data_IF_311401868816
#
_entry.id   IF_311401868816
#
_cell.length_a   1.000
_cell.length_b   1.000
_cell.length_c   1.000
_cell.angle_alpha   90.00
_cell.angle_beta   90.00
_cell.angle_gamma   90.00
#
_symmetry.space_group_name_H-M   'P 1'
#
loop_
_entity.id
_entity.type
_entity.pdbx_description
1 polymer ?
#
# COMPACT_ATOMS: atom_id res chain seq x y z
N UNK A 1 12.91 -19.09 13.12
CA UNK A 1 12.07 -18.69 11.93
C UNK A 1 12.39 -18.76 10.55
N UNK A 2 12.49 -19.58 9.49
CA UNK A 2 13.02 -19.30 8.17
C UNK A 2 11.54 -18.25 7.54
N UNK A 3 12.33 -17.52 7.29
CA UNK A 3 11.92 -15.97 6.32
C UNK A 3 12.11 -16.25 4.99
N UNK A 4 12.88 -17.27 4.57
CA UNK A 4 13.14 -17.15 3.00
C UNK A 4 12.77 -17.36 2.17
N UNK A 5 12.12 -16.46 1.03
CA UNK A 5 11.16 -16.35 0.06
C UNK A 5 12.12 -16.63 -1.20
N UNK A 6 11.57 -17.21 -2.44
CA UNK A 6 12.41 -16.98 -3.54
C UNK A 6 11.59 -15.70 -3.65
N UNK A 7 13.00 -14.73 -4.12
CA UNK A 7 12.55 -13.38 -4.95
C UNK A 7 12.02 -13.57 -6.11
N UNK A 8 10.71 -13.40 -6.47
CA UNK A 8 9.88 -13.38 -7.67
C UNK A 8 10.20 -11.99 -8.51
N UNK A 9 11.04 -10.83 -8.02
CA UNK A 9 10.39 -9.33 -9.07
C UNK A 9 11.57 -9.71 -9.73
N UNK A 10 11.30 -9.23 -10.88
CA UNK A 10 12.42 -9.16 -12.05
C UNK A 10 13.37 -8.03 -11.72
N UNK A 11 14.60 -8.01 -12.56
CA UNK A 11 15.79 -6.68 -12.07
C UNK A 11 15.80 -5.44 -11.92
N UNK A 12 14.60 -5.09 -12.60
CA UNK A 12 14.41 -3.77 -12.44
C UNK A 12 13.05 -3.36 -11.87
N UNK A 13 12.95 -4.63 -10.75
CA UNK A 13 11.89 -4.29 -9.26
C UNK A 13 10.50 -3.91 -9.75
N UNK A 14 9.59 -3.09 -8.78
CA UNK A 14 7.96 -3.15 -8.80
C UNK A 14 7.87 -2.08 -8.34
N UNK A 15 6.90 -0.82 -8.91
CA UNK A 15 6.77 -0.03 -8.36
C UNK A 15 5.33 -0.26 -7.95
N UNK A 16 4.49 -0.44 -6.36
CA UNK A 16 3.50 -0.36 -5.74
C UNK A 16 3.14 0.87 -5.10
N UNK A 17 1.74 1.57 -5.75
CA UNK A 17 1.33 2.49 -4.25
C UNK A 17 -0.17 1.85 -3.90
N UNK A 18 -0.31 2.46 -3.01
CA UNK A 18 -1.76 2.37 -1.98
C UNK A 18 -2.20 3.65 -1.76
N UNK A 19 -3.50 3.08 -2.30
CA UNK A 19 -4.13 4.38 -2.56
C UNK A 19 -5.67 3.81 -1.94
N UNK A 20 -6.08 4.89 -1.58
CA UNK A 20 -7.59 4.82 -0.57
C UNK A 20 -8.37 6.03 0.47
N UNK A 21 -9.35 5.69 0.62
CA UNK A 21 -10.15 6.53 1.60
C UNK A 21 -9.00 6.75 3.26
N UNK A 22 -9.08 7.62 3.63
CA UNK A 22 -8.92 8.44 5.38
C UNK A 22 -9.27 7.23 5.83
N UNK A 23 -8.46 6.46 6.97
CA UNK A 23 -8.87 5.40 7.81
C UNK A 23 -8.41 4.26 7.24
N UNK A 24 -8.49 3.30 5.96
CA UNK A 24 -8.19 2.33 5.22
C UNK A 24 -7.01 2.08 5.53
N UNK A 25 -6.14 2.54 6.66
CA UNK A 25 -5.04 1.63 6.99
C UNK A 25 -4.01 1.48 6.05
N UNK A 26 -3.93 2.37 4.73
CA UNK A 26 -2.84 1.90 4.22
C UNK A 26 -1.22 2.23 4.76
N UNK A 27 -1.09 3.41 5.23
CA UNK A 27 0.42 3.41 6.25
C UNK A 27 0.30 2.59 7.19
N UNK A 28 -0.67 1.94 7.44
CA UNK A 28 -0.53 1.08 8.71
C UNK A 28 0.47 -0.60 7.58
N UNK A 29 -0.71 -0.41 6.80
CA UNK A 29 -0.60 -1.60 6.00
C UNK A 29 1.00 -1.73 5.68
N UNK A 30 1.10 -0.54 4.80
CA UNK A 30 2.80 -0.66 4.50
C UNK A 30 3.97 -0.62 5.01
N UNK A 31 3.77 0.01 6.66
CA UNK A 31 4.71 -0.20 7.72
C UNK A 31 4.95 -1.36 7.99
N UNK A 32 3.85 -2.35 8.15
CA UNK A 32 4.02 -3.97 8.51
C UNK A 32 4.87 -4.62 7.22
N UNK A 33 4.16 -4.26 6.33
CA UNK A 33 4.71 -4.60 4.75
C UNK A 33 6.05 -4.83 4.34
N UNK A 34 6.49 -3.74 5.04
CA UNK A 34 8.55 -3.42 4.55
C UNK A 34 9.05 -4.52 5.19
N UNK A 35 8.17 -4.11 6.87
CA UNK A 35 9.24 -5.39 7.76
C UNK A 35 8.84 -6.44 7.39
N UNK A 36 8.57 -7.72 6.42
CA UNK A 36 7.87 -8.68 6.13
C UNK A 36 8.94 -9.27 4.97
N UNK A 37 8.84 -7.95 4.14
CA UNK A 37 9.73 -7.73 2.81
C UNK A 37 11.39 -7.94 3.38
N UNK A 38 11.03 -7.03 4.26
CA UNK A 38 12.92 -6.57 4.76
C UNK A 38 13.37 -8.41 5.23
N UNK A 39 12.57 -8.98 6.25
CA UNK A 39 12.93 -10.67 6.58
C UNK A 39 12.59 -11.70 5.50
N UNK A 40 11.89 -11.19 4.52
CA UNK A 40 11.96 -12.00 3.42
C UNK A 40 13.29 -12.36 2.23
N UNK A 41 13.95 -10.83 2.88
CA UNK A 41 15.11 -10.62 2.07
C UNK A 41 14.95 -10.02 0.62
N UNK A 42 13.64 -9.08 0.51
CA UNK A 42 12.84 -8.69 -0.40
C UNK A 42 13.62 -7.16 0.02
N UNK A 43 14.32 -6.26 -0.95
CA UNK A 43 14.91 -4.99 -0.86
C UNK A 43 13.28 -4.01 -1.46
N UNK A 44 13.29 -2.85 -0.44
CA UNK A 44 12.58 -2.24 -0.76
C UNK A 44 12.98 -0.80 -0.13
N UNK A 45 12.21 0.61 -0.96
CA UNK A 45 12.26 2.03 -0.24
C UNK A 45 10.83 2.33 -0.08
N UNK A 46 10.38 3.17 0.21
CA UNK A 46 9.19 3.47 0.59
C UNK A 46 9.16 5.13 0.64
N UNK A 47 8.10 5.90 -0.13
CA UNK A 47 7.66 7.20 -0.41
C UNK A 47 6.60 7.70 0.37
N UNK A 48 6.54 8.64 1.19
CA UNK A 48 5.44 9.10 1.98
C UNK A 48 5.19 10.33 1.10
N UNK A 49 3.65 10.31 0.23
CA UNK A 49 3.12 11.16 -0.59
C UNK A 49 1.84 11.65 0.14
N UNK A 50 1.86 11.59 1.14
CA UNK A 50 0.63 12.03 2.00
C UNK A 50 1.48 13.52 2.95
N UNK A 51 0.81 14.70 1.87
CA UNK A 51 0.73 16.09 2.64
C UNK A 51 -0.63 16.75 2.86
N UNK A 52 -1.25 15.62 3.27
CA UNK A 52 -2.79 16.06 4.49
C UNK A 52 -2.59 17.05 5.14
N UNK A 53 -1.32 17.66 5.74
CA UNK A 53 -1.18 18.05 6.97
C UNK A 53 -0.37 19.51 6.57
N UNK A 54 0.04 19.32 4.87
CA UNK A 54 0.70 20.42 4.44
C UNK A 54 1.85 20.00 4.20
N UNK A 55 2.72 20.95 3.19
CA UNK A 55 4.22 20.40 2.67
C UNK A 55 5.16 20.08 3.47
N UNK A 56 5.23 20.59 4.24
CA UNK A 56 6.33 20.47 5.61
C UNK A 56 6.27 19.58 7.01
N UNK A 57 4.90 19.20 7.12
CA UNK A 57 4.63 18.13 7.85
C UNK A 57 4.82 16.50 7.50
N UNK A 58 5.13 15.90 7.98
CA UNK A 58 5.21 14.22 7.60
C UNK A 58 4.55 13.58 7.37
N UNK A 59 3.91 13.16 6.37
CA UNK A 59 2.94 12.50 6.19
C UNK A 59 2.93 10.83 7.25
N UNK A 60 1.60 10.43 7.42
CA UNK A 60 1.90 9.57 8.35
C UNK A 60 3.20 8.17 8.42
N UNK A 61 3.45 7.70 7.69
CA UNK A 61 4.35 6.83 7.14
C UNK A 61 5.91 6.70 7.69
N UNK A 62 5.85 8.53 7.15
CA UNK A 62 7.54 9.47 7.13
C UNK A 62 7.42 9.44 8.69
N UNK A 63 6.11 9.91 9.77
CA UNK A 63 6.12 10.23 10.92
C UNK A 63 6.46 9.12 11.51
N UNK A 64 6.35 7.70 11.23
CA UNK A 64 6.26 6.18 11.97
C UNK A 64 7.66 6.22 11.70
N UNK A 65 8.24 6.52 11.16
CA UNK A 65 9.33 5.84 10.77
C UNK A 65 10.16 6.70 11.86
N UNK A 66 10.03 8.16 11.51
CA UNK A 66 10.81 9.02 12.64
C UNK A 66 10.82 8.67 13.59
N UNK A 67 9.66 8.25 14.76
CA UNK A 67 9.41 7.92 15.84
C UNK A 67 10.09 6.25 16.45
N UNK A 68 10.79 5.72 15.44
CA UNK A 68 11.04 4.53 16.11
C UNK A 68 12.55 4.97 16.26
N UNK A 69 13.25 3.72 17.26
CA UNK A 69 14.39 4.32 18.17
C UNK A 69 15.40 4.10 16.79
N UNK A 70 16.60 5.07 17.12
CA UNK A 70 17.94 5.17 15.98
C UNK A 70 18.59 4.45 16.00
N UNK A 71 18.64 3.09 17.41
CA UNK A 71 19.07 1.62 17.33
C UNK A 71 18.45 0.78 16.74
N UNK A 72 17.09 1.01 16.35
CA UNK A 72 16.20 -0.20 15.60
C UNK A 72 16.38 -0.19 14.49
N UNK A 73 16.06 -1.44 13.83
CA UNK A 73 16.17 -1.70 12.09
C UNK A 73 15.02 -0.67 11.68
N UNK A 74 14.66 0.50 12.27
CA UNK A 74 13.49 1.33 11.35
C UNK A 74 12.26 0.35 11.56
N UNK A 75 11.41 0.99 9.94
CA UNK A 75 10.43 -0.17 9.34
C UNK A 75 10.98 -0.79 8.79
N UNK A 76 12.31 -1.10 8.45
CA UNK A 76 12.96 -2.25 7.60
C UNK A 76 12.92 -1.56 6.38
N UNK A 77 13.04 -0.59 5.75
CA UNK A 77 13.30 0.13 4.61
C UNK A 77 13.41 1.68 5.05
N UNK A 78 14.31 2.47 4.14
CA UNK A 78 14.23 3.54 4.21
C UNK A 78 13.10 4.10 3.88
N UNK A 79 12.30 5.54 4.52
CA UNK A 79 11.21 6.22 3.94
C UNK A 79 11.55 7.40 3.78
N UNK A 80 11.40 8.15 2.52
CA UNK A 80 11.76 9.37 1.76
C UNK A 80 10.01 10.07 1.26
N UNK A 81 10.30 11.39 1.84
CA UNK A 81 9.28 12.13 1.40
C UNK A 81 9.15 12.62 0.01
N UNK A 82 8.25 12.22 -0.10
CA UNK A 82 7.99 12.27 -2.27
C UNK A 82 6.88 13.11 -2.31
N UNK A 83 7.13 14.06 -3.57
CA UNK A 83 6.28 14.95 -3.58
C UNK A 83 5.11 14.16 -4.36
N UNK A 84 4.19 14.49 -4.13
CA UNK A 84 2.64 14.12 -4.86
C UNK A 84 2.74 14.76 -6.29
N UNK A 85 3.59 14.83 -6.92
CA UNK A 85 3.30 15.38 -8.12
C UNK A 85 3.84 14.64 -9.66
N UNK A 86 4.28 15.26 -10.83
CA UNK A 86 4.43 14.16 -11.47
C UNK A 86 6.19 13.78 -11.52
N UNK A 87 7.24 14.67 -10.95
CA UNK A 87 8.18 14.00 -10.80
C UNK A 87 8.17 12.04 -9.71
N UNK A 88 7.12 12.15 -8.96
CA UNK A 88 7.48 11.09 -8.19
C UNK A 88 7.68 9.70 -9.19
N UNK A 89 7.54 9.52 -10.03
CA UNK A 89 7.95 8.64 -10.98
C UNK A 89 9.34 8.59 -11.28
N UNK A 90 10.13 9.49 -11.90
CA UNK A 90 11.18 9.78 -11.64
C UNK A 90 11.83 9.15 -10.23
N UNK A 91 11.43 9.75 -9.09
CA UNK A 91 11.97 9.45 -7.94
C UNK A 91 12.01 7.77 -7.46
N UNK A 92 10.82 7.73 -7.86
CA UNK A 92 10.52 5.99 -7.59
C UNK A 92 11.60 4.99 -8.40
N UNK A 93 11.98 6.26 -9.59
CA UNK A 93 12.78 4.93 -10.58
C UNK A 93 14.11 5.07 -10.14
N UNK A 94 14.60 6.59 -9.63
CA UNK A 94 16.03 6.43 -9.03
C UNK A 94 16.27 5.91 -7.92
N UNK A 95 15.49 5.74 -6.69
CA UNK A 95 15.45 5.14 -5.71
C UNK A 95 15.46 3.46 -5.81
N UNK A 96 14.64 2.92 -6.43
CA UNK A 96 14.28 1.61 -6.57
C UNK A 96 15.32 0.40 -6.25
N UNK A 97 15.26 -0.02 -5.71
CA UNK A 97 16.70 -1.02 -5.17
C UNK A 97 16.40 -2.59 -6.19
N UNK A 98 17.40 -2.91 -7.13
CA UNK A 98 17.39 -3.67 -8.01
C UNK A 98 16.73 -5.44 -7.55
N UNK A 99 15.86 -5.92 -7.61
CA UNK A 99 15.05 -6.75 -7.86
C UNK A 99 13.88 -6.57 -6.28
N UNK A 100 13.80 -5.40 -5.78
CA UNK A 100 13.51 -4.62 -4.97
C UNK A 100 12.04 -4.14 -5.50
N UNK A 101 11.21 -3.77 -4.40
CA UNK A 101 10.20 -2.47 -4.29
C UNK A 101 10.60 -1.06 -4.25
N UNK A 102 9.46 -0.23 -4.74
CA UNK A 102 9.35 1.10 -4.76
C UNK A 102 8.05 1.24 -4.34
N UNK A 103 7.71 1.79 -2.90
CA UNK A 103 6.59 1.47 -2.39
C UNK A 103 6.01 3.15 -2.08
N UNK A 104 4.57 3.56 -2.48
CA UNK A 104 4.07 5.15 -2.26
C UNK A 104 3.22 4.53 -1.20
N UNK A 105 2.84 4.99 0.23
CA UNK A 105 1.98 5.53 0.92
C UNK A 105 0.89 6.95 0.07
N UNK A 106 0.09 7.13 -0.04
CA UNK A 106 -0.55 8.05 -0.47
C UNK A 106 -1.30 9.06 0.28
N UNK A 107 -1.61 10.19 0.49
CA UNK A 107 -3.07 10.97 1.45
C UNK A 107 -4.38 10.01 0.73
N UNK A 108 -5.04 10.90 2.09
CA UNK A 108 -6.82 9.86 1.69
C UNK A 108 -7.22 10.33 0.15
N UNK A 109 -7.97 9.39 -0.38
CA UNK A 109 -8.79 9.70 -1.50
C UNK A 109 -9.62 10.92 -1.38
N UNK A 110 -9.54 12.44 -2.41
CA UNK A 110 -10.73 13.30 -2.32
C UNK A 110 -10.90 13.19 -3.40
N UNK A 111 -11.83 13.41 -4.10
CA UNK A 111 -12.91 13.49 -4.89
C UNK A 111 -12.76 15.43 -5.56
N UNK A 112 -12.19 16.01 -5.21
CA UNK A 112 -11.98 17.61 -5.43
C UNK A 112 -10.63 17.81 -5.86
N UNK A 113 -9.50 16.84 -5.10
CA UNK A 113 -8.16 17.00 -5.57
C UNK A 113 -6.97 15.89 -6.33
N UNK A 114 -7.36 15.40 -7.38
CA UNK A 114 -6.67 14.24 -8.09
C UNK A 114 -5.21 14.28 -8.53
N UNK A 115 -4.48 15.24 -8.30
CA UNK A 115 -3.77 15.56 -8.82
C UNK A 115 -2.60 14.21 -8.00
N UNK A 116 -2.22 14.50 -6.81
CA UNK A 116 -1.74 14.03 -5.96
C UNK A 116 -1.69 11.77 -6.78
N UNK A 117 -3.42 11.44 -6.82
CA UNK A 117 -3.46 10.17 -7.29
C UNK A 117 -2.97 9.89 -8.67
N UNK A 118 -3.11 10.63 -9.47
CA UNK A 118 -2.86 10.43 -10.78
C UNK A 118 -1.37 10.77 -11.04
N UNK A 119 -0.56 10.93 -10.03
CA UNK A 119 0.84 11.00 -10.03
C UNK A 119 1.28 9.46 -9.75
N UNK A 120 0.39 8.90 -8.58
CA UNK A 120 0.56 7.78 -8.03
C UNK A 120 0.49 6.69 -8.81
N UNK A 121 -0.76 7.24 -9.83
CA UNK A 121 -1.30 5.61 -10.38
C UNK A 121 -0.47 5.42 -12.11
N UNK A 122 0.39 6.80 -12.29
CA UNK A 122 1.38 7.19 -13.60
C UNK A 122 2.54 6.36 -13.10
N UNK A 123 2.84 6.35 -11.90
CA UNK A 123 4.02 6.11 -11.28
C UNK A 123 3.85 4.58 -11.01
N UNK A 124 3.14 3.76 -11.10
CA UNK A 124 3.30 3.04 -10.44
C UNK A 124 3.21 1.31 -11.50
N UNK A 125 3.36 0.05 -11.16
CA UNK A 125 3.07 -0.82 -11.77
C UNK A 125 1.73 -1.82 -10.94
N UNK A 126 1.82 -1.73 -10.13
CA UNK A 126 0.47 -2.16 -8.88
C UNK A 126 -0.19 -1.18 -8.47
N UNK A 127 -1.55 -0.82 -8.18
CA UNK A 127 -2.02 0.03 -7.43
C UNK A 127 -2.84 -1.06 -6.32
N UNK A 128 -2.79 -1.05 -5.47
CA UNK A 128 -3.04 -1.57 -4.19
C UNK A 128 -4.01 -0.63 -3.38
N UNK A 129 -5.57 -1.10 -3.93
CA UNK A 129 -6.67 0.22 -3.16
C UNK A 129 -7.36 -1.01 -1.81
N UNK A 130 -6.65 0.23 -0.77
CA UNK A 130 -7.27 -0.43 0.25
C UNK A 130 -8.52 -0.10 0.68
N UNK A 131 -9.68 -0.69 0.88
CA UNK A 131 -11.01 -0.84 0.75
C UNK A 131 -11.18 -1.43 2.50
N UNK A 132 -11.69 -0.07 3.05
CA UNK A 132 -12.94 -0.72 4.55
C UNK A 132 -14.40 -0.86 4.05
N UNK A 133 -14.50 -2.36 4.29
CA UNK A 133 -16.36 -2.24 4.08
C UNK A 133 -17.54 -1.81 4.40
N UNK A 134 -17.77 -1.08 3.77
CA UNK A 134 -18.88 -0.30 4.60
C UNK A 134 -19.13 0.56 2.98
N UNK A 135 -20.67 0.77 3.26
CA UNK A 135 -21.81 0.75 2.22
C UNK A 135 -21.42 2.04 1.10
N UNK A 136 -20.67 2.86 1.44
CA UNK A 136 -20.07 4.04 0.85
C UNK A 136 -18.76 3.92 -0.17
N UNK A 137 -18.20 2.62 0.45
CA UNK A 137 -16.43 2.30 -0.64
C UNK A 137 -17.15 2.06 -1.58
N UNK A 138 -18.40 1.29 -2.24
CA UNK A 138 -18.89 1.46 -3.65
C UNK A 138 -18.35 2.24 -4.95
N UNK A 139 -18.81 3.57 -4.14
CA UNK A 139 -18.49 4.86 -4.72
C UNK A 139 -17.06 5.43 -5.34
N UNK A 140 -16.58 4.97 -4.28
CA UNK A 140 -14.69 5.30 -4.99
C UNK A 140 -14.26 4.39 -5.35
N UNK A 141 -14.46 3.09 -5.70
CA UNK A 141 -13.78 2.22 -6.96
C UNK A 141 -13.77 2.71 -8.15
N UNK A 142 -15.38 3.10 -8.30
CA UNK A 142 -15.43 3.92 -10.00
C UNK A 142 -14.66 5.24 -9.86
N UNK A 143 -14.62 5.92 -8.66
CA UNK A 143 -13.56 7.19 -8.73
C UNK A 143 -12.39 7.02 -9.52
N UNK A 144 -11.38 5.87 -8.63
CA UNK A 144 -10.22 4.99 -9.03
C UNK A 144 -9.95 4.82 -10.22
N UNK A 145 -11.13 4.26 -10.93
CA UNK A 145 -11.30 3.65 -12.13
C UNK A 145 -11.00 4.30 -13.16
N UNK A 146 -12.20 5.99 -12.70
CA UNK A 146 -12.10 6.60 -14.24
C UNK A 146 -11.12 7.75 -13.88
N UNK A 147 -10.14 7.87 -12.81
CA UNK A 147 -8.68 8.55 -12.96
C UNK A 147 -7.67 7.24 -13.83
N UNK A 148 -7.95 6.06 -13.63
CA UNK A 148 -6.89 5.00 -14.24
C UNK A 148 -7.19 5.32 -15.43
N UNK A 149 -8.66 5.35 -16.21
CA UNK A 149 -8.58 5.53 -17.47
C UNK A 149 -8.24 6.90 -18.04
N UNK A 150 -8.48 8.02 -16.94
CA UNK A 150 -7.69 9.17 -17.76
C UNK A 150 -6.63 8.97 -17.94
N UNK A 151 -5.39 8.75 -16.73
CA UNK A 151 -4.19 8.43 -17.01
C UNK A 151 -3.31 7.71 -17.96
N UNK A 152 -4.45 6.62 -18.57
CA UNK A 152 -4.12 5.53 -19.74
C UNK A 152 -4.91 5.81 -21.26
N UNK A 153 -5.70 7.20 -21.16
CA UNK A 153 -5.69 8.00 -22.03
C UNK A 153 -4.73 9.42 -22.16
N UNK A 154 -4.02 9.86 -21.52
CA UNK A 154 -2.83 10.57 -21.35
C UNK A 154 -1.45 9.75 -22.14
N UNK A 155 -1.26 8.83 -21.14
CA UNK A 155 0.30 8.05 -20.82
C UNK A 155 0.46 7.02 -21.64
N UNK A 156 -1.01 6.27 -22.56
CA UNK A 156 -0.50 4.60 -22.87
C UNK A 156 -0.36 4.08 -21.65
N UNK A 157 -0.30 4.49 -19.90
CA UNK A 157 -0.09 3.10 -18.79
C UNK A 157 -1.03 3.14 -18.10
N UNK A 158 -1.18 1.94 -18.36
CA UNK A 158 -2.44 1.44 -16.52
C UNK A 158 -1.66 0.47 -16.12
N UNK A 159 -2.17 0.82 -14.51
CA UNK A 159 -1.37 -0.22 -13.61
C UNK A 159 -2.20 -1.26 -13.26
N UNK A 160 -1.34 -2.14 -13.17
CA UNK A 160 -2.57 -3.30 -12.75
C UNK A 160 -3.17 -2.84 -10.92
N UNK A 161 -4.96 -3.17 -11.45
CA UNK A 161 -5.30 -2.79 -9.81
C UNK A 161 -5.32 -4.02 -8.74
N UNK A 162 -5.37 -3.90 -8.27
CA UNK A 162 -5.75 -5.04 -6.70
C UNK A 162 -6.41 -4.34 -5.70
N UNK A 163 -8.01 -4.94 -5.02
CA UNK A 163 -8.64 -4.48 -3.92
C UNK A 163 -7.85 -5.55 -2.85
N UNK A 164 -7.43 -4.48 -1.87
CA UNK A 164 -7.27 -4.99 -0.38
C UNK A 164 -8.41 -4.91 0.73
N UNK A 165 -9.25 -5.78 1.34
CA UNK A 165 -9.95 -5.35 2.22
C UNK A 165 -9.34 -5.36 3.54
N UNK A 166 -10.08 -4.44 4.08
CA UNK A 166 -8.78 -3.78 5.88
C UNK A 166 -10.26 -3.89 7.18
N UNK A 167 -9.83 -3.61 8.11
CA UNK A 167 -10.30 -2.77 9.34
C UNK A 167 -11.79 -3.63 9.16
N UNK A 168 -12.18 -4.86 8.86
CA UNK A 168 -13.37 -5.40 8.85
C UNK A 168 -13.52 -6.02 10.22
N UNK A 169 -14.62 -6.61 10.63
CA UNK A 169 -14.74 -7.62 11.89
C UNK A 169 -14.64 -9.17 11.12
N UNK A 170 -14.10 -9.88 11.84
CA UNK A 170 -14.44 -11.19 11.17
C UNK A 170 -15.43 -11.78 11.60
N UNK A 171 -16.23 -13.09 10.78
CA UNK A 171 -17.65 -13.06 11.06
C UNK A 171 -18.61 -11.95 10.67
N UNK A 172 -18.49 -11.17 10.24
CA UNK A 172 -19.54 -10.39 9.41
C UNK A 172 -19.79 -10.44 8.18
N UNK A 173 -21.25 -10.51 7.72
CA UNK A 173 -20.83 -10.71 6.10
C UNK A 173 -20.66 -9.47 5.52
N UNK A 174 -20.25 -8.71 5.92
CA UNK A 174 -20.36 -7.43 5.24
C UNK A 174 -19.10 -7.00 4.15
N UNK A 175 -17.71 -8.22 4.34
CA UNK A 175 -16.74 -8.18 3.62
C UNK A 175 -16.70 -8.92 3.01
N UNK A 176 -17.36 -10.29 2.69
CA UNK A 176 -17.57 -11.15 1.84
C UNK A 176 -18.86 -10.67 0.99
N UNK A 177 -19.72 -10.12 0.80
CA UNK A 177 -20.47 -8.96 0.26
C UNK A 177 -19.61 -7.92 -0.76
N UNK A 178 -19.00 -7.32 -0.02
CA UNK A 178 -18.05 -6.39 -0.75
C UNK A 178 -16.82 -6.91 -1.81
N UNK A 179 -16.63 -7.94 -1.64
CA UNK A 179 -15.98 -8.64 -1.85
C UNK A 179 -16.41 -9.37 -3.41
N UNK A 180 -17.98 -9.63 -3.15
CA UNK A 180 -18.42 -10.79 -4.49
C UNK A 180 -18.69 -9.33 -5.59
N UNK A 181 -18.89 -7.86 -4.78
CA UNK A 181 -19.52 -6.62 -5.30
C UNK A 181 -18.11 -6.49 -6.52
N UNK A 182 -17.33 -6.33 -5.80
CA UNK A 182 -16.04 -5.34 -6.61
C UNK A 182 -15.29 -7.33 -7.44
N UNK A 183 -15.57 -7.76 -7.22
CA UNK A 183 -15.32 -9.25 -8.37
C UNK A 183 -16.33 -9.28 -9.31
N UNK A 184 -17.14 -8.83 -8.94
CA UNK A 184 -18.86 -8.89 -10.55
C UNK A 184 -18.49 -7.53 -11.14
N UNK A 185 -17.86 -6.52 -11.07
CA UNK A 185 -17.50 -5.08 -11.42
C UNK A 185 -15.89 -5.86 -12.01
N UNK A 186 -15.51 -6.66 -11.96
CA UNK A 186 -14.36 -7.34 -12.25
C UNK A 186 -12.90 -6.78 -12.21
N UNK A 187 -12.78 -6.55 -10.65
CA UNK A 187 -11.69 -6.08 -10.20
C UNK A 187 -10.97 -7.21 -9.45
N UNK A 188 -10.05 -7.93 -9.29
CA UNK A 188 -9.59 -8.56 -8.44
C UNK A 188 -9.08 -8.50 -7.19
N UNK A 189 -9.47 -8.98 -5.97
CA UNK A 189 -9.67 -8.42 -4.51
C UNK A 189 -9.30 -9.94 -3.91
N UNK A 190 -7.67 -9.21 -2.84
CA UNK A 190 -6.76 -10.40 -3.13
C UNK A 190 -7.39 -11.28 -1.75
N UNK A 191 -7.01 -12.46 -1.51
CA UNK A 191 -6.84 -13.63 -0.66
C UNK A 191 -6.99 -13.17 0.86
N UNK A 192 -6.12 -12.56 0.55
CA UNK A 192 -4.97 -11.66 2.37
C UNK A 192 -5.74 -10.58 2.43
N UNK A 193 -6.68 -10.86 3.74
CA UNK A 193 -7.34 -9.28 4.43
C UNK A 193 -7.02 -8.89 5.55
N UNK A 194 -7.24 -8.00 5.92
CA UNK A 194 -6.65 -7.34 7.58
C UNK A 194 -7.66 -7.02 8.17
N UNK A 195 -8.44 -8.04 8.88
CA UNK A 195 -9.15 -7.18 9.70
C UNK A 195 -9.03 -6.31 11.02
N UNK A 196 -9.72 -5.53 11.59
CA UNK A 196 -9.93 -4.75 12.41
C UNK A 196 -8.94 -5.31 13.44
N UNK A 197 -7.88 -5.12 14.39
CA UNK A 197 -6.87 -5.87 15.29
C UNK A 197 -6.78 -4.44 16.42
N UNK A 198 -7.85 -4.38 17.17
CA UNK A 198 -7.52 -3.13 18.43
C UNK A 198 -6.61 -3.95 19.74
N UNK A 199 -6.32 -5.38 19.76
CA UNK A 199 -5.35 -5.41 20.67
C UNK A 199 -4.35 -4.77 21.02
N UNK A 200 -3.81 -4.39 22.27
CA UNK A 200 -2.49 -3.69 22.57
C UNK A 200 -1.40 -4.26 21.96
N UNK A 201 -1.08 -5.36 21.28
CA UNK A 201 0.26 -5.88 20.48
C UNK A 201 -0.77 -6.12 18.47
N UNK A 202 -1.78 -5.35 18.60
CA UNK A 202 -2.44 -6.07 17.12
C UNK A 202 -1.79 -4.60 16.63
N UNK A 203 -2.06 -4.70 15.28
CA UNK A 203 -1.37 -4.12 14.27
C UNK A 203 -2.10 -2.33 14.02
N UNK A 204 -3.44 -2.59 14.32
CA UNK A 204 -4.07 -0.72 14.42
C UNK A 204 -3.89 0.18 15.86
N UNK A 205 -2.84 -0.58 17.18
CA UNK A 205 -2.08 -0.02 17.98
C UNK A 205 -0.82 -0.06 17.32
N UNK A 206 -0.10 -0.41 16.46
CA UNK A 206 1.46 -0.22 16.35
C UNK A 206 2.13 0.66 15.82
N UNK A 207 1.52 2.22 15.43
CA UNK A 207 2.06 3.21 15.09
C UNK A 207 2.96 3.93 16.37
N UNK A 208 4.42 4.31 15.96
CA UNK A 208 5.44 4.40 16.13
C UNK A 208 5.86 3.44 17.13
N UNK A 209 5.84 2.25 16.85
CA UNK A 209 6.33 1.13 17.01
C UNK A 209 7.08 -0.12 15.91
N UNK A 210 8.34 -0.43 16.17
CA UNK A 210 8.51 -1.60 15.39
C UNK A 210 7.62 -3.03 15.21
N UNK A 211 6.78 -3.06 13.91
CA UNK A 211 5.81 -3.70 13.65
C UNK A 211 6.40 -5.08 14.06
N UNK A 212 5.58 -5.72 14.49
CA UNK A 212 5.83 -7.47 15.15
C UNK A 212 5.79 -8.24 13.63
N UNK A 213 6.71 -8.91 13.81
CA UNK A 213 6.63 -10.00 12.66
C UNK A 213 6.28 -11.73 13.20
N UNK A 214 4.88 -11.93 12.63
CA UNK A 214 4.63 -13.11 12.67
C UNK A 214 4.03 -14.55 11.78
N UNK A 215 4.40 -15.35 11.45
CA UNK A 215 4.64 -16.53 10.15
C UNK A 215 3.02 -17.07 10.73
N UNK A 216 2.55 -17.22 9.51
CA UNK A 216 1.26 -17.63 8.53
C UNK A 216 0.36 -16.52 9.15
N UNK A 217 0.62 -15.05 9.51
CA UNK A 217 -0.71 -13.75 9.93
C UNK A 217 -1.03 -13.65 8.48
N UNK A 218 -2.17 -12.66 8.78
CA UNK A 218 -2.58 -12.02 7.51
C UNK A 218 -1.71 -11.08 7.01
N UNK A 219 -0.99 -10.28 7.49
CA UNK A 219 0.13 -9.71 7.15
C UNK A 219 1.19 -10.27 5.88
N UNK A 220 1.51 -11.49 6.95
CA UNK A 220 2.65 -12.51 6.29
C UNK A 220 2.18 -12.77 4.63
N UNK A 221 1.24 -13.32 4.59
CA UNK A 221 0.24 -13.99 3.77
C UNK A 221 0.06 -13.15 2.42
N UNK A 222 -0.38 -11.28 3.06
CA UNK A 222 -0.64 -10.52 2.27
C UNK A 222 0.93 -9.59 1.30
N UNK A 223 2.06 -10.21 2.28
CA UNK A 223 2.93 -9.89 1.83
C UNK A 223 3.54 -10.67 0.34
N UNK A 224 3.06 -11.97 1.01
CA UNK A 224 3.37 -12.83 -0.33
C UNK A 224 3.11 -12.75 -1.72
N UNK A 225 1.16 -12.59 -1.01
CA UNK A 225 0.53 -12.22 -2.56
C UNK A 225 0.95 -11.13 -3.12
N UNK A 226 1.28 -10.06 -3.00
CA UNK A 226 1.61 -8.75 -3.28
C UNK A 226 2.78 -8.85 -4.18
N UNK A 227 3.51 -10.05 -3.55
CA UNK A 227 4.66 -10.06 -4.58
C UNK A 227 4.38 -10.66 -5.98
N UNK A 228 3.59 -11.49 -5.68
CA UNK A 228 3.14 -12.22 -7.06
C UNK A 228 2.51 -11.33 -8.01
N UNK A 229 1.27 -10.74 -7.57
CA UNK A 229 0.89 -9.84 -7.77
C UNK A 229 1.03 -8.81 -8.33
N UNK A 230 2.22 -8.17 -8.33
CA UNK A 230 3.14 -7.31 -9.00
C UNK A 230 4.41 -8.00 -9.76
N UNK A 231 3.87 -9.56 -9.83
CA UNK A 231 4.90 -10.16 -10.78
C UNK A 231 4.14 -10.93 -12.40
N UNK A 232 2.81 -10.20 -12.62
CA UNK A 232 1.63 -10.48 -13.25
C UNK A 232 1.92 -9.35 -14.43
#
# INVERSE_FOLDING_TARGET
MDWTWKNPLPEEGRKISFVGKGGSAKSTTLAHLVRYWKAMGIPAVAHDADDSDGPEEPGSLLAWAEMLPVHSDGLGAPVYRAPAAPSLRAEMDRLRPPHGLSLVDTKAWDRGKHNSHLAAIRASDLLVLALYPSGMEKWRGASILGAMDEVESMSGHRPRVVCLLTRFKKGVGAAGEVRKELENEGLYVLKAEIPANESKTGYSQSFGTVPRLKANSDMHELAKELLVEATR
#
